data_IF_277941975993
#
_entry.id   IF_277941975993
#
_cell.length_a   1.000
_cell.length_b   1.000
_cell.length_c   1.000
_cell.angle_alpha   90.00
_cell.angle_beta   90.00
_cell.angle_gamma   90.00
#
_symmetry.space_group_name_H-M   'P 1'
#
loop_
_entity.id
_entity.type
_entity.pdbx_description
1 polymer ?
#
# COMPACT_ATOMS: atom_id res chain seq x y z
N UNK A 1 -12.63 78.37 72.47
CA UNK A 1 -12.60 77.11 72.34
C UNK A 1 -13.86 76.57 71.84
N UNK A 2 -14.78 76.87 71.45
CA UNK A 2 -16.11 76.07 70.85
C UNK A 2 -15.44 75.96 69.20
N UNK A 3 -15.25 76.93 68.73
CA UNK A 3 -14.10 76.97 67.02
C UNK A 3 -13.07 75.98 67.06
N UNK A 4 -12.25 75.69 67.67
CA UNK A 4 -11.33 74.83 67.60
C UNK A 4 -12.08 73.35 68.41
N UNK A 5 -12.58 73.11 68.63
CA UNK A 5 -13.30 72.14 69.42
C UNK A 5 -13.78 71.68 67.82
N UNK A 6 -14.91 72.25 67.16
CA UNK A 6 -15.64 72.18 66.17
C UNK A 6 -14.54 71.68 65.15
N UNK A 7 -13.22 72.19 64.96
CA UNK A 7 -12.71 71.92 64.20
C UNK A 7 -12.03 70.40 64.29
N UNK A 8 -11.83 70.52 65.65
CA UNK A 8 -11.30 68.91 65.69
C UNK A 8 -12.44 67.90 65.64
N UNK A 9 -13.51 67.99 65.79
CA UNK A 9 -14.32 67.09 65.41
C UNK A 9 -14.61 66.35 64.01
N UNK A 10 -14.66 68.08 63.32
CA UNK A 10 -14.50 67.62 61.96
C UNK A 10 -13.26 66.84 61.45
N UNK A 11 -11.90 67.62 61.66
CA UNK A 11 -11.13 66.33 61.97
C UNK A 11 -11.05 64.86 62.21
N UNK A 12 -12.06 64.84 63.22
CA UNK A 12 -11.74 63.18 63.87
C UNK A 12 -12.61 62.36 62.73
N UNK A 13 -13.91 63.04 62.55
CA UNK A 13 -15.01 62.65 61.65
C UNK A 13 -14.15 62.10 60.29
N UNK A 14 -13.40 63.20 59.60
CA UNK A 14 -12.70 63.20 58.36
C UNK A 14 -11.85 62.18 58.06
N UNK A 15 -11.42 61.56 59.61
CA UNK A 15 -9.84 60.42 59.93
C UNK A 15 -10.50 59.31 59.88
N UNK A 16 -11.58 59.40 60.73
CA UNK A 16 -12.39 57.62 60.46
C UNK A 16 -13.37 57.72 59.15
N UNK A 17 -13.49 58.46 58.55
CA UNK A 17 -14.52 58.33 57.14
C UNK A 17 -13.14 57.22 56.29
N UNK A 18 -11.91 58.64 56.55
CA UNK A 18 -11.00 57.37 55.70
C UNK A 18 -10.24 56.51 56.25
N UNK A 19 -10.22 56.16 57.42
CA UNK A 19 -10.05 54.66 57.54
C UNK A 19 -11.11 53.57 57.47
N UNK A 20 -12.13 53.92 57.51
CA UNK A 20 -13.38 53.11 56.96
C UNK A 20 -13.18 52.83 55.56
N UNK A 21 -13.16 53.81 54.63
CA UNK A 21 -12.46 53.42 53.42
C UNK A 21 -11.72 52.70 52.86
N UNK A 22 -10.30 53.15 53.63
CA UNK A 22 -9.38 52.73 53.81
C UNK A 22 -9.50 50.82 54.22
N UNK A 23 -10.07 51.23 54.59
CA UNK A 23 -10.60 49.35 55.23
C UNK A 23 -11.80 48.56 54.25
N UNK A 24 -12.58 49.12 53.85
CA UNK A 24 -13.37 49.18 52.90
C UNK A 24 -12.07 48.57 51.64
N UNK A 25 -12.09 49.50 51.03
CA UNK A 25 -10.98 49.19 50.02
C UNK A 25 -9.89 48.00 49.88
N UNK A 26 -9.00 47.77 51.43
CA UNK A 26 -8.14 46.70 51.66
C UNK A 26 -9.16 45.38 51.99
N UNK A 27 -10.01 45.05 51.99
CA UNK A 27 -11.17 44.22 52.22
C UNK A 27 -11.45 43.98 50.98
N UNK A 28 -12.19 44.50 49.91
CA UNK A 28 -12.45 44.56 48.57
C UNK A 28 -11.38 44.29 47.42
N UNK A 29 -10.10 44.27 47.83
CA UNK A 29 -8.96 44.06 47.07
C UNK A 29 -8.39 42.57 47.51
N UNK A 30 -8.54 42.37 48.95
CA UNK A 30 -8.52 40.82 49.87
C UNK A 30 -9.28 39.87 48.71
N UNK A 31 -10.31 40.36 48.89
CA UNK A 31 -11.64 39.60 47.85
C UNK A 31 -11.39 39.29 46.48
N UNK A 32 -11.29 40.38 46.22
CA UNK A 32 -10.90 40.52 44.87
C UNK A 32 -10.04 39.40 44.23
N UNK A 33 -8.77 39.86 44.78
CA UNK A 33 -7.51 39.01 44.62
C UNK A 33 -7.80 37.53 44.71
N UNK A 34 -8.78 37.02 46.23
CA UNK A 34 -8.63 35.92 46.56
C UNK A 34 -9.27 35.21 45.79
N UNK A 35 -10.53 35.90 44.85
CA UNK A 35 -11.38 35.50 44.21
C UNK A 35 -10.70 34.68 42.87
N UNK A 36 -9.97 35.73 42.29
CA UNK A 36 -8.73 35.67 41.57
C UNK A 36 -7.74 34.31 41.29
N UNK A 37 -6.94 34.25 42.30
CA UNK A 37 -6.61 33.12 42.88
C UNK A 37 -6.94 32.33 42.96
N UNK A 38 -7.91 31.41 43.18
CA UNK A 38 -9.35 30.60 43.49
C UNK A 38 -9.87 30.13 41.73
N UNK A 39 -9.82 31.21 41.33
CA UNK A 39 -10.39 30.72 39.92
C UNK A 39 -9.30 30.17 38.71
N UNK A 40 -7.77 31.32 38.68
CA UNK A 40 -6.51 30.35 38.22
C UNK A 40 -6.44 29.31 38.79
N UNK A 41 -6.23 28.92 40.17
CA UNK A 41 -5.98 27.40 40.54
C UNK A 41 -7.31 26.24 40.15
N UNK A 42 -8.29 26.96 40.15
CA UNK A 42 -9.37 25.86 39.68
C UNK A 42 -9.22 25.39 37.88
N UNK A 43 -9.04 26.56 37.56
CA UNK A 43 -8.53 26.91 35.70
C UNK A 43 -7.58 25.84 35.86
N UNK A 44 -6.39 26.17 36.39
CA UNK A 44 -5.35 24.93 36.59
C UNK A 44 -5.53 23.85 36.64
N UNK A 45 -6.01 23.74 37.68
CA UNK A 45 -6.55 22.38 37.94
C UNK A 45 -7.52 20.92 36.74
N UNK A 46 -8.62 21.77 36.22
CA UNK A 46 -9.15 21.46 35.34
C UNK A 46 -8.10 21.48 33.95
N UNK A 47 -7.28 22.33 33.35
CA UNK A 47 -6.48 21.67 32.48
C UNK A 47 -5.58 20.87 32.30
N UNK A 48 -4.98 20.54 34.20
CA UNK A 48 -3.83 19.56 34.38
C UNK A 48 -4.53 18.38 34.43
N UNK A 49 -5.94 17.63 34.93
CA UNK A 49 -6.83 16.93 34.54
C UNK A 49 -7.13 16.31 33.29
N UNK A 50 -7.37 17.40 32.86
CA UNK A 50 -7.54 17.14 30.81
C UNK A 50 -6.45 16.68 30.28
N UNK A 51 -5.06 16.89 30.47
CA UNK A 51 -4.19 16.64 30.20
C UNK A 51 -3.96 15.10 30.39
N UNK A 52 -3.40 15.53 31.74
CA UNK A 52 -3.63 13.61 32.71
C UNK A 52 -4.60 12.86 32.15
N UNK A 53 -5.79 13.09 31.46
CA UNK A 53 -6.99 12.63 30.86
C UNK A 53 -6.28 12.36 29.45
N UNK A 54 -5.77 13.09 28.95
CA UNK A 54 -4.97 12.99 26.84
C UNK A 54 -4.01 12.31 27.43
N UNK A 55 -3.43 12.39 28.20
CA UNK A 55 -1.91 11.19 28.20
C UNK A 55 -2.36 9.44 28.53
N UNK A 56 -3.77 9.55 29.98
CA UNK A 56 -3.85 8.33 29.79
C UNK A 56 -4.52 7.40 28.94
N UNK A 57 -5.54 8.18 27.94
CA UNK A 57 -5.57 7.95 26.86
C UNK A 57 -4.37 7.45 25.35
N UNK A 58 -3.76 8.29 25.13
CA UNK A 58 -2.62 7.90 24.74
C UNK A 58 -1.48 6.68 24.58
N UNK A 59 -1.81 6.49 26.12
CA UNK A 59 -0.93 5.59 26.56
C UNK A 59 -1.60 4.08 26.36
N UNK A 60 -3.19 4.19 26.61
CA UNK A 60 -3.67 3.12 26.24
C UNK A 60 -4.02 2.82 24.56
N UNK A 61 -4.05 3.77 23.95
CA UNK A 61 -3.68 3.30 22.41
C UNK A 61 -2.40 2.70 22.04
N UNK A 62 -1.59 3.36 22.35
CA UNK A 62 0.12 2.95 22.60
C UNK A 62 0.15 1.28 23.00
N UNK A 63 -0.56 1.25 24.12
CA UNK A 63 -0.26 -0.32 24.61
C UNK A 63 -1.09 -1.36 23.62
N UNK A 64 -2.17 -0.64 23.29
CA UNK A 64 -3.17 -1.29 22.10
C UNK A 64 -2.63 -1.52 21.17
N UNK A 65 -1.57 -0.77 20.33
CA UNK A 65 -0.62 -0.70 18.97
C UNK A 65 0.50 -1.67 19.70
N UNK A 66 1.00 -1.51 20.54
CA UNK A 66 2.36 -2.23 21.00
C UNK A 66 1.65 -4.34 21.16
N UNK A 67 0.52 -4.29 21.40
CA UNK A 67 -0.11 -5.64 21.80
C UNK A 67 -0.63 -6.26 19.93
N UNK A 68 -0.80 -5.05 19.23
CA UNK A 68 -1.09 -5.62 18.16
C UNK A 68 0.16 -5.85 17.36
N UNK A 69 1.24 -4.86 17.05
CA UNK A 69 2.68 -5.29 16.61
C UNK A 69 2.92 -6.58 17.20
N UNK A 70 3.12 -6.32 18.31
CA UNK A 70 3.47 -8.29 18.94
C UNK A 70 2.83 -9.47 18.19
N UNK A 71 1.02 -9.42 18.17
CA UNK A 71 0.47 -10.44 17.09
C UNK A 71 0.99 -10.95 15.39
N UNK A 72 1.39 -8.96 15.31
CA UNK A 72 1.47 -9.38 13.69
C UNK A 72 2.82 -9.87 13.83
N UNK A 73 4.07 -9.37 15.02
CA UNK A 73 5.13 -10.28 14.18
C UNK A 73 5.20 -11.89 14.68
N UNK A 74 4.26 -12.17 15.47
CA UNK A 74 4.17 -13.84 15.52
C UNK A 74 3.36 -14.47 14.52
N UNK A 75 2.22 -13.69 13.62
CA UNK A 75 1.61 -13.98 12.33
C UNK A 75 2.81 -13.90 11.05
N UNK A 76 3.54 -13.17 10.98
CA UNK A 76 4.62 -13.30 10.27
C UNK A 76 5.49 -14.18 10.06
N UNK A 77 5.83 -14.31 11.40
CA UNK A 77 7.01 -15.52 11.80
C UNK A 77 6.52 -17.31 11.30
N UNK A 78 5.04 -16.81 11.62
CA UNK A 78 4.19 -18.11 11.71
C UNK A 78 4.06 -18.42 9.76
N UNK A 79 3.40 -17.31 9.08
CA UNK A 79 3.86 -17.40 7.67
C UNK A 79 5.31 -17.68 7.20
N UNK A 80 6.19 -16.98 7.45
CA UNK A 80 7.27 -17.52 7.24
C UNK A 80 7.96 -19.00 7.58
N UNK A 81 7.75 -19.34 8.26
CA UNK A 81 7.64 -21.17 8.65
C UNK A 81 6.60 -21.29 7.99
N UNK A 82 5.75 -21.48 7.44
CA UNK A 82 5.16 -22.07 6.48
C UNK A 82 5.47 -21.75 5.49
N UNK A 83 5.96 -20.61 4.60
CA UNK A 83 6.55 -20.56 3.43
C UNK A 83 7.83 -21.33 2.76
N UNK A 84 8.67 -21.30 3.78
CA UNK A 84 9.86 -22.17 4.04
C UNK A 84 9.37 -23.27 3.85
N UNK A 85 8.48 -24.19 4.84
CA UNK A 85 7.88 -25.46 4.50
C UNK A 85 7.05 -25.52 2.79
N UNK A 86 6.46 -24.97 2.42
CA UNK A 86 6.06 -25.07 1.49
C UNK A 86 7.32 -25.16 -0.20
N UNK A 87 7.86 -23.86 0.27
CA UNK A 87 9.44 -24.12 -0.57
C UNK A 87 9.79 -25.63 -0.42
N UNK A 88 9.95 -25.78 0.35
CA UNK A 88 11.06 -26.92 0.77
C UNK A 88 10.17 -28.35 0.11
N UNK A 89 8.74 -28.18 0.02
CA UNK A 89 7.84 -29.65 -0.35
C UNK A 89 7.77 -29.28 -2.07
N UNK A 90 7.68 -28.14 -2.55
CA UNK A 90 7.86 -27.70 -3.74
C UNK A 90 9.13 -28.38 -4.46
N UNK A 91 10.44 -28.09 -4.10
CA UNK A 91 11.65 -28.68 -4.93
C UNK A 91 12.02 -29.88 -4.29
N UNK A 92 11.10 -30.55 -3.37
CA UNK A 92 10.72 -32.33 -3.08
C UNK A 92 10.21 -32.60 -4.35
N UNK A 93 8.72 -31.99 -4.72
CA UNK A 93 8.36 -32.47 -6.07
C UNK A 93 8.67 -32.64 -7.07
N UNK A 94 9.50 -30.99 -7.47
CA UNK A 94 10.08 -30.85 -8.36
C UNK A 94 11.17 -32.02 -8.58
N UNK A 95 11.72 -32.92 -7.62
CA UNK A 95 13.13 -33.40 -7.88
C UNK A 95 11.87 -34.90 -8.26
N UNK A 96 10.86 -35.44 -7.23
CA UNK A 96 9.84 -36.51 -7.78
C UNK A 96 9.64 -36.33 -9.33
N UNK A 97 9.34 -35.30 -10.16
CA UNK A 97 8.73 -34.68 -11.15
C UNK A 97 9.93 -34.82 -12.10
N UNK A 98 10.71 -34.71 -12.10
CA UNK A 98 12.30 -35.04 -13.05
C UNK A 98 12.90 -36.41 -12.83
N UNK A 99 12.32 -37.15 -11.59
CA UNK A 99 12.60 -38.21 -11.32
C UNK A 99 11.99 -39.49 -12.20
N UNK A 100 10.61 -38.87 -12.23
CA UNK A 100 9.68 -39.67 -12.92
C UNK A 100 10.00 -39.40 -14.62
N UNK A 101 9.74 -38.59 -14.86
CA UNK A 101 10.00 -38.26 -16.02
C UNK A 101 11.31 -38.70 -16.73
N UNK A 102 12.11 -38.68 -15.99
CA UNK A 102 13.55 -39.65 -16.69
C UNK A 102 13.25 -40.66 -16.66
N UNK A 103 11.96 -41.62 -15.68
CA UNK A 103 11.81 -42.82 -15.92
C UNK A 103 10.90 -43.35 -17.17
N UNK A 104 10.31 -42.07 -17.34
CA UNK A 104 9.12 -42.23 -18.42
C UNK A 104 10.05 -42.63 -19.91
N UNK A 105 10.88 -41.38 -19.70
CA UNK A 105 11.85 -41.35 -21.28
C UNK A 105 12.57 -42.90 -20.92
N UNK A 106 13.11 -43.29 -20.02
CA UNK A 106 13.54 -44.74 -19.94
C UNK A 106 12.89 -45.98 -20.99
N UNK A 107 11.31 -45.71 -20.00
CA UNK A 107 10.44 -46.79 -20.45
C UNK A 107 9.99 -46.74 -21.82
N UNK A 108 9.89 -45.41 -22.55
CA UNK A 108 9.84 -45.05 -23.72
C UNK A 108 11.01 -45.84 -24.75
N UNK A 109 12.00 -45.58 -24.36
CA UNK A 109 13.07 -46.15 -24.76
C UNK A 109 13.17 -47.53 -24.91
N UNK A 110 12.83 -48.19 -24.00
CA UNK A 110 12.84 -49.59 -23.89
C UNK A 110 11.85 -50.00 -24.91
N UNK A 111 10.78 -49.78 -24.63
CA UNK A 111 9.39 -49.58 -25.02
C UNK A 111 9.46 -49.67 -27.03
N UNK A 112 10.28 -48.60 -27.50
CA UNK A 112 10.58 -48.53 -28.62
C UNK A 112 11.71 -49.47 -28.98
N UNK A 113 12.68 -49.73 -28.62
CA UNK A 113 13.94 -51.11 -28.75
C UNK A 113 13.20 -52.17 -28.59
N UNK A 114 12.27 -52.60 -27.97
CA UNK A 114 11.54 -54.06 -27.90
C UNK A 114 10.21 -53.77 -29.18
N UNK A 115 9.97 -52.93 -29.32
CA UNK A 115 8.97 -52.95 -30.64
C UNK A 115 9.64 -52.86 -32.22
N UNK A 116 10.98 -52.34 -31.87
CA UNK A 116 12.12 -52.43 -33.34
C UNK A 116 12.41 -53.92 -33.37
N UNK A 117 12.63 -54.57 -32.38
CA UNK A 117 13.21 -55.68 -31.95
C UNK A 117 12.48 -56.86 -32.33
N UNK A 118 10.86 -56.35 -32.63
CA UNK A 118 9.67 -57.92 -33.16
C UNK A 118 9.87 -57.60 -34.37
N UNK A 119 9.69 -56.29 -34.87
CA UNK A 119 9.55 -56.01 -36.09
C UNK A 119 11.02 -56.57 -36.93
N UNK A 120 12.38 -56.88 -36.44
CA UNK A 120 12.95 -57.48 -37.42
C UNK A 120 13.31 -58.85 -37.25
N UNK A 121 12.04 -59.30 -36.61
CA UNK A 121 11.90 -61.03 -35.93
C UNK A 121 11.33 -61.60 -37.28
N UNK A 122 10.85 -60.90 -38.22
CA UNK A 122 10.07 -61.36 -39.20
C UNK A 122 10.53 -61.68 -40.35
N UNK A 123 11.70 -61.08 -40.74
CA UNK A 123 12.25 -61.09 -41.95
C UNK A 123 13.59 -61.51 -41.96
N UNK A 124 14.35 -62.66 -42.72
CA UNK A 124 15.32 -63.23 -43.08
C UNK A 124 15.90 -62.39 -43.94
N UNK A 125 17.14 -61.55 -43.91
CA UNK A 125 18.20 -61.83 -44.57
C UNK A 125 19.46 -60.55 -44.83
N UNK A 126 20.86 -61.02 -44.34
CA UNK A 126 21.77 -60.47 -45.34
C UNK A 126 21.54 -59.05 -45.73
N UNK A 127 22.74 -58.45 -44.93
CA UNK A 127 24.19 -58.13 -45.64
C UNK A 127 24.43 -56.93 -44.31
N UNK A 128 26.75 -56.53 -44.61
CA UNK A 128 26.89 -55.95 -43.85
C UNK A 128 27.88 -54.71 -44.86
N UNK A 129 27.49 -53.65 -44.30
CA UNK A 129 28.09 -52.72 -45.36
C UNK A 129 28.29 -51.51 -44.75
N UNK A 130 29.68 -51.35 -44.75
CA UNK A 130 30.60 -50.11 -44.20
C UNK A 130 29.78 -48.51 -45.56
N UNK A 131 29.45 -47.59 -44.72
CA UNK A 131 29.42 -46.47 -45.50
C UNK A 131 29.39 -45.12 -44.22
N UNK A 132 30.87 -44.44 -44.28
CA UNK A 132 30.90 -43.41 -44.05
C UNK A 132 30.17 -42.31 -44.53
N UNK A 133 29.32 -41.31 -43.54
CA UNK A 133 29.04 -40.16 -43.66
C UNK A 133 29.36 -39.20 -42.59
N UNK A 134 29.83 -38.30 -43.07
CA UNK A 134 30.53 -37.15 -42.16
C UNK A 134 29.64 -36.28 -42.65
N UNK A 135 29.03 -35.51 -41.72
CA UNK A 135 28.01 -34.29 -42.33
C UNK A 135 27.02 -33.86 -40.89
N UNK A 136 27.53 -32.65 -40.72
CA UNK A 136 26.55 -31.67 -39.89
C UNK A 136 25.89 -32.14 -38.73
N UNK A 137 26.75 -31.75 -37.42
CA UNK A 137 26.18 -31.54 -36.30
C UNK A 137 26.44 -29.75 -36.33
N UNK A 138 25.25 -29.17 -36.34
CA UNK A 138 25.91 -27.60 -35.65
C UNK A 138 26.07 -27.36 -33.98
N UNK A 139 27.46 -26.93 -33.99
CA UNK A 139 27.80 -26.56 -32.68
C UNK A 139 26.82 -25.44 -32.04
N UNK A 140 25.69 -26.12 -31.08
CA UNK A 140 25.18 -24.87 -30.20
C UNK A 140 26.55 -24.87 -29.22
N UNK A 141 27.57 -24.10 -29.20
CA UNK A 141 28.47 -23.54 -28.39
C UNK A 141 28.03 -22.27 -27.93
N UNK A 142 26.69 -22.32 -27.05
CA UNK A 142 26.74 -20.92 -26.39
C UNK A 142 27.76 -21.15 -25.18
N UNK A 143 28.78 -20.25 -26.09
CA UNK A 143 29.74 -19.62 -24.99
C UNK A 143 29.43 -19.01 -23.77
N UNK A 144 29.19 -19.43 -22.83
CA UNK A 144 29.91 -18.54 -21.48
C UNK A 144 30.88 -17.53 -22.03
N UNK A 145 29.91 -16.20 -22.21
CA UNK A 145 31.15 -14.95 -22.13
C UNK A 145 30.17 -13.81 -22.00
N UNK A 146 30.09 -12.92 -20.74
CA UNK A 146 29.51 -11.83 -20.58
C UNK A 146 29.69 -10.88 -19.26
N UNK A 147 30.77 -10.78 -18.67
CA UNK A 147 30.72 -9.94 -17.39
C UNK A 147 29.59 -8.98 -17.24
N UNK A 148 29.10 -9.54 -16.09
CA UNK A 148 29.39 -8.16 -14.75
C UNK A 148 28.19 -7.18 -14.39
N UNK A 149 27.20 -7.15 -15.43
CA UNK A 149 25.98 -6.07 -15.57
C UNK A 149 24.38 -6.57 -15.55
N UNK A 150 24.53 -7.00 -16.46
CA UNK A 150 23.14 -7.56 -16.80
C UNK A 150 22.07 -8.82 -16.10
N UNK A 151 22.59 -8.71 -15.03
CA UNK A 151 22.22 -9.25 -13.68
C UNK A 151 20.99 -8.25 -12.85
N UNK A 152 21.53 -7.19 -12.70
CA UNK A 152 20.55 -5.77 -12.00
C UNK A 152 19.91 -5.24 -12.73
N UNK A 153 19.82 -5.45 -14.74
CA UNK A 153 18.53 -4.52 -15.12
C UNK A 153 17.46 -5.22 -14.84
N UNK A 154 17.02 -6.78 -14.43
CA UNK A 154 15.47 -6.92 -13.94
C UNK A 154 15.24 -6.46 -12.09
N UNK A 155 16.03 -6.16 -11.50
CA UNK A 155 16.04 -5.61 -9.97
C UNK A 155 15.79 -3.98 -10.25
N UNK A 156 16.63 -3.57 -10.99
CA UNK A 156 16.44 -1.61 -11.44
C UNK A 156 15.07 -1.52 -11.84
N UNK A 157 15.01 -2.51 -12.81
CA UNK A 157 13.11 -2.12 -13.34
C UNK A 157 12.55 -1.97 -12.35
N UNK A 158 12.34 -3.22 -11.32
CA UNK A 158 11.61 -3.50 -10.34
C UNK A 158 11.51 -2.46 -9.12
N UNK A 159 12.89 -1.90 -8.81
CA UNK A 159 13.00 -0.56 -7.83
C UNK A 159 12.11 0.62 -8.48
N UNK A 160 12.48 0.31 -9.88
CA UNK A 160 11.79 1.80 -10.44
C UNK A 160 10.22 1.53 -10.30
N UNK A 161 9.47 0.61 -10.61
CA UNK A 161 8.47 0.52 -10.69
C UNK A 161 7.89 0.75 -9.37
N UNK A 162 8.35 -0.06 -8.07
CA UNK A 162 8.08 -0.11 -6.37
C UNK A 162 7.98 1.39 -6.07
N UNK A 163 9.13 2.43 -6.78
CA UNK A 163 8.99 3.76 -5.96
C UNK A 163 8.23 5.17 -7.08
N UNK A 164 7.82 4.17 -8.57
CA UNK A 164 6.06 5.09 -8.64
C UNK A 164 5.26 4.52 -8.09
N UNK A 165 5.21 3.26 -7.74
CA UNK A 165 4.07 2.71 -6.78
C UNK A 165 3.80 3.57 -5.51
N UNK A 166 4.89 3.80 -4.93
CA UNK A 166 4.58 4.39 -3.34
C UNK A 166 4.89 5.99 -3.97
N UNK A 167 4.86 6.43 -4.69
CA UNK A 167 4.64 7.80 -5.10
C UNK A 167 3.18 8.37 -5.37
N UNK A 168 2.94 7.18 -6.34
CA UNK A 168 1.68 7.34 -7.13
C UNK A 168 0.33 7.07 -6.94
N UNK A 169 0.24 5.65 -5.37
CA UNK A 169 -0.60 4.43 -5.47
C UNK A 169 -1.35 3.88 -6.39
N UNK A 170 -0.40 3.81 -7.77
CA UNK A 170 -0.88 3.22 -8.98
C UNK A 170 0.40 2.02 -9.24
N UNK A 171 -0.32 0.76 -9.46
CA UNK A 171 0.38 -0.79 -9.20
C UNK A 171 0.20 -0.79 -10.66
N UNK A 172 1.35 -1.11 -11.27
CA UNK A 172 0.71 -1.62 -12.99
C UNK A 172 1.42 -3.45 -12.61
N UNK A 173 0.47 -4.55 -12.20
CA UNK A 173 0.34 -5.80 -11.90
C UNK A 173 1.18 -6.56 -13.21
N UNK A 174 0.59 -6.23 -14.22
CA UNK A 174 0.89 -7.41 -15.17
C UNK A 174 0.66 -6.61 -17.04
N UNK A 175 0.81 -7.01 -17.72
CA UNK A 175 1.18 -6.34 -19.06
C UNK A 175 0.72 -7.53 -19.71
N UNK A 176 0.03 -7.82 -20.88
CA UNK A 176 -0.68 -8.66 -22.25
C UNK A 176 -0.31 -7.86 -23.08
N UNK A 177 0.98 -8.65 -23.50
CA UNK A 177 0.84 -7.75 -25.07
C UNK A 177 -0.22 -8.76 -26.25
N UNK A 178 -0.88 -8.04 -26.86
CA UNK A 178 -1.49 -8.51 -27.97
C UNK A 178 -1.48 -8.16 -29.62
N UNK A 179 -1.49 -8.59 -30.39
CA UNK A 179 -1.51 -8.12 -31.79
C UNK A 179 -1.88 -6.79 -31.56
N UNK A 180 -3.18 -6.88 -31.48
CA UNK A 180 -4.35 -5.47 -31.73
C UNK A 180 -3.96 -4.57 -30.48
N UNK A 181 -4.22 -4.87 -28.95
CA UNK A 181 -3.80 -4.10 -28.15
C UNK A 181 -3.02 -5.01 -26.93
N UNK A 182 -2.26 -3.74 -26.33
CA UNK A 182 -1.77 -4.07 -25.14
C UNK A 182 -2.61 -3.76 -23.78
N UNK A 183 -2.74 -4.67 -23.24
CA UNK A 183 -3.67 -4.45 -21.93
C UNK A 183 -2.59 -4.49 -20.59
N UNK A 184 -2.67 -3.54 -19.79
CA UNK A 184 -2.32 -2.93 -18.22
C UNK A 184 -3.26 -3.21 -17.40
N UNK A 185 -3.17 -4.94 -16.00
CA UNK A 185 -3.26 -4.67 -15.35
C UNK A 185 -3.25 -3.55 -14.05
N UNK A 186 -4.20 -2.54 -13.71
CA UNK A 186 -3.75 -1.98 -12.85
C UNK A 186 -4.74 -1.45 -11.44
N UNK A 187 -3.99 -1.46 -10.05
CA UNK A 187 -4.68 -1.14 -8.88
C UNK A 187 -4.30 0.25 -8.77
N UNK A 188 -4.85 1.39 -8.42
CA UNK A 188 -5.17 2.51 -8.18
C UNK A 188 -5.27 2.62 -6.40
N UNK A 189 -4.61 2.11 -5.29
CA UNK A 189 -4.62 2.72 -3.79
C UNK A 189 -4.57 3.85 -3.66
N UNK A 190 -5.74 4.21 -2.66
CA UNK A 190 -5.69 5.24 -1.32
C UNK A 190 -6.54 5.38 -0.15
N UNK A 191 -7.01 5.93 0.27
CA UNK A 191 -7.73 6.18 1.81
C UNK A 191 -9.46 5.37 1.54
N UNK A 192 -9.82 6.01 0.22
CA UNK A 192 -10.89 5.69 0.11
C UNK A 192 -11.24 4.08 -0.25
N UNK A 193 -10.04 3.07 -0.65
CA UNK A 193 -9.75 1.72 -0.91
C UNK A 193 -9.19 1.41 -2.28
N UNK A 194 -9.33 0.54 -3.21
CA UNK A 194 -8.52 0.39 -3.72
C UNK A 194 -9.45 0.02 -5.39
N UNK A 195 -8.89 0.28 -6.52
CA UNK A 195 -9.73 0.59 -7.56
C UNK A 195 -9.05 -0.39 -8.58
N UNK A 196 -9.54 -1.64 -9.11
CA UNK A 196 -8.76 -2.42 -10.03
C UNK A 196 -9.38 -1.90 -11.27
N UNK A 197 -8.92 -1.97 -12.17
CA UNK A 197 -8.97 -1.74 -13.92
C UNK A 197 -7.71 -1.82 -14.95
N UNK A 198 -8.69 -2.19 -16.23
CA UNK A 198 -7.66 -2.20 -17.18
C UNK A 198 -7.38 -1.39 -17.52
N UNK A 199 -6.24 -1.12 -18.72
CA UNK A 199 -6.19 0.26 -19.38
C UNK A 199 -5.48 -0.60 -20.67
N UNK A 200 -6.22 -0.33 -22.06
CA UNK A 200 -5.63 -1.02 -22.99
C UNK A 200 -5.29 0.01 -24.01
N UNK A 201 -4.08 -0.18 -24.38
CA UNK A 201 -3.37 0.61 -25.93
C UNK A 201 -3.14 0.22 -27.05
N UNK A 202 -4.17 0.44 -27.92
CA UNK A 202 -3.77 -0.19 -29.07
C UNK A 202 -2.23 -0.38 -29.75
N UNK A 203 -2.12 -1.41 -30.12
CA UNK A 203 -0.22 -1.69 -30.35
C UNK A 203 -0.16 -0.88 -31.94
N UNK A 204 -0.59 -0.54 -33.02
CA UNK A 204 -0.81 -0.21 -34.11
C UNK A 204 -0.19 0.89 -33.84
N UNK A 205 0.80 1.11 -35.43
CA UNK A 205 1.76 2.74 -35.62
C UNK A 205 0.27 4.14 -35.64
N UNK A 206 -0.40 4.19 -34.69
CA UNK A 206 -0.91 5.28 -34.84
C UNK A 206 -0.10 6.33 -33.99
N UNK A 207 -0.02 7.61 -34.61
CA UNK A 207 0.95 8.96 -34.49
C UNK A 207 0.43 8.76 -32.55
N UNK A 208 1.54 9.35 -31.91
CA UNK A 208 1.49 9.54 -30.51
C UNK A 208 0.02 10.88 -30.17
N UNK A 209 -0.20 11.31 -31.18
CA UNK A 209 -1.77 12.01 -30.66
C UNK A 209 -3.07 11.37 -31.43
N UNK A 210 -2.93 10.42 -32.19
CA UNK A 210 -4.02 9.78 -32.23
C UNK A 210 -4.04 8.55 -31.50
N UNK A 211 -3.48 7.81 -30.65
CA UNK A 211 -3.26 6.56 -29.76
C UNK A 211 -4.96 6.49 -28.54
N UNK A 212 -5.38 6.13 -28.47
CA UNK A 212 -6.45 5.94 -27.51
C UNK A 212 -6.38 5.05 -26.73
N UNK A 213 -6.65 5.51 -25.38
CA UNK A 213 -7.07 4.39 -24.41
C UNK A 213 -8.34 3.70 -24.20
N UNK A 214 -8.34 2.55 -23.68
CA UNK A 214 -9.95 2.23 -23.59
C UNK A 214 -9.24 1.52 -21.33
N UNK A 215 -10.63 2.00 -20.71
CA UNK A 215 -10.84 1.87 -19.42
C UNK A 215 -11.83 0.85 -19.56
N UNK A 216 -11.46 0.31 -18.84
CA UNK A 216 -12.65 -0.99 -18.00
C UNK A 216 -12.26 -1.16 -16.85
N UNK A 217 -13.39 -0.74 -15.69
CA UNK A 217 -13.32 -1.23 -14.46
C UNK A 217 -13.52 -3.01 -14.16
N UNK A 218 -12.57 -3.53 -13.19
CA UNK A 218 -13.18 -4.41 -12.53
C UNK A 218 -13.58 -4.00 -10.77
N UNK A 219 -14.91 -3.86 -10.98
CA UNK A 219 -15.91 -3.65 -9.72
C UNK A 219 -16.70 -4.73 -9.39
N UNK A 220 -16.67 -5.29 -8.10
CA UNK A 220 -17.45 -6.09 -7.73
C UNK A 220 -18.82 -5.52 -6.90
N UNK A 221 -19.99 -5.55 -7.08
CA UNK A 221 -20.94 -4.50 -6.19
C UNK A 221 -21.04 -5.03 -4.73
N UNK A 222 -20.26 -6.45 -4.56
CA UNK A 222 -20.59 -6.80 -3.09
C UNK A 222 -19.32 -5.98 -2.31
N UNK A 223 -18.55 -6.25 -3.20
CA UNK A 223 -16.87 -5.84 -2.30
C UNK A 223 -16.41 -4.20 -2.83
N UNK A 224 -16.98 -3.59 -3.65
CA UNK A 224 -16.59 -2.28 -3.81
C UNK A 224 -17.66 -1.73 -3.61
N UNK A 225 -18.58 -2.06 -2.82
CA UNK A 225 -19.91 -0.51 -2.06
C UNK A 225 -19.43 0.24 -1.87
N UNK A 226 -18.72 0.46 -0.72
CA UNK A 226 -18.46 1.61 -0.28
C UNK A 226 -17.63 2.77 -1.48
N UNK A 227 -16.69 2.43 -2.27
CA UNK A 227 -16.33 2.68 -3.75
C UNK A 227 -17.11 3.66 -4.65
N UNK A 228 -18.04 2.93 -4.93
CA UNK A 228 -19.03 2.87 -5.56
C UNK A 228 -19.96 3.76 -5.80
N UNK A 229 -20.63 4.29 -4.16
CA UNK A 229 -20.75 5.09 -3.92
C UNK A 229 -20.33 6.62 -4.04
N UNK A 230 -18.82 6.89 -3.93
CA UNK A 230 -18.17 8.02 -4.16
C UNK A 230 -17.36 7.82 -5.72
N UNK A 231 -17.56 7.05 -6.54
CA UNK A 231 -16.93 7.26 -7.83
C UNK A 231 -18.09 7.80 -8.08
N UNK A 232 -17.53 8.80 -9.74
CA UNK A 232 -18.08 9.34 -10.99
C UNK A 232 -18.96 7.74 -11.96
N UNK A 233 -19.98 8.36 -11.82
CA UNK A 233 -20.72 7.35 -13.14
C UNK A 233 -19.29 6.84 -14.28
N UNK A 234 -18.39 7.56 -14.78
CA UNK A 234 -17.99 7.36 -15.68
C UNK A 234 -16.37 6.54 -15.33
N UNK A 235 -16.43 6.26 -14.17
CA UNK A 235 -15.15 5.36 -13.78
C UNK A 235 -16.02 4.24 -13.37
N UNK A 236 -17.17 3.75 -13.71
CA UNK A 236 -18.19 2.64 -13.12
C UNK A 236 -18.21 1.97 -14.14
N UNK A 237 -17.89 2.23 -15.44
CA UNK A 237 -18.43 2.63 -16.51
C UNK A 237 -17.27 2.13 -17.71
N UNK A 238 -17.08 1.82 -19.09
CA UNK A 238 -15.90 1.13 -19.96
C UNK A 238 -16.19 2.62 -20.27
N UNK A 239 -14.54 3.00 -20.62
CA UNK A 239 -14.77 4.63 -21.61
C UNK A 239 -13.45 4.88 -22.70
N UNK A 240 -12.90 5.18 -23.35
CA UNK A 240 -12.29 5.43 -24.59
C UNK A 240 -11.99 6.74 -24.37
N UNK A 241 -11.08 6.82 -23.94
CA UNK A 241 -10.24 8.42 -24.22
C UNK A 241 -8.81 8.74 -24.71
N UNK A 242 -8.65 10.06 -25.27
CA UNK A 242 -7.35 10.15 -25.87
C UNK A 242 -5.88 9.89 -25.45
N UNK A 243 -5.19 9.69 -25.59
CA UNK A 243 -3.70 9.83 -25.01
C UNK A 243 -3.39 10.98 -23.62
N UNK A 244 -3.83 12.21 -24.78
CA UNK A 244 -3.64 13.29 -23.88
C UNK A 244 -4.02 13.73 -22.87
N UNK A 245 -5.55 13.05 -23.02
CA UNK A 245 -6.28 12.92 -21.39
C UNK A 245 -5.75 12.23 -20.86
N UNK A 246 -5.16 11.12 -20.80
CA UNK A 246 -4.01 10.25 -19.67
C UNK A 246 -4.24 10.99 -18.34
N UNK A 247 -3.18 11.81 -18.60
CA UNK A 247 -3.01 12.57 -17.23
C UNK A 247 -4.23 13.38 -16.31
N UNK A 248 -5.14 13.44 -17.05
CA UNK A 248 -6.74 13.89 -16.72
C UNK A 248 -7.27 13.29 -16.01
N UNK A 249 -7.71 12.10 -16.68
CA UNK A 249 -7.89 10.38 -15.96
C UNK A 249 -7.45 10.70 -15.19
N UNK A 250 -6.26 10.27 -15.51
CA UNK A 250 -5.32 9.81 -13.85
C UNK A 250 -5.17 10.52 -12.35
N UNK A 251 -5.58 12.06 -12.68
CA UNK A 251 -6.11 12.76 -11.76
C UNK A 251 -6.70 13.02 -11.22
N UNK A 252 -8.27 12.25 -11.87
CA UNK A 252 -9.34 12.20 -11.39
C UNK A 252 -9.44 11.29 -10.33
N UNK A 253 -9.35 10.00 -11.05
CA UNK A 253 -9.00 8.60 -10.06
C UNK A 253 -7.78 8.94 -8.62
N UNK A 254 -6.93 9.82 -8.78
CA UNK A 254 -6.52 10.00 -7.76
C UNK A 254 -7.15 10.95 -6.30
N UNK A 255 -7.66 11.82 -7.39
CA UNK A 255 -8.86 12.87 -6.45
C UNK A 255 -9.96 11.93 -5.80
N UNK A 256 -10.49 11.36 -6.34
CA UNK A 256 -11.69 10.15 -6.26
C UNK A 256 -10.68 8.94 -4.85
N UNK A 257 -9.88 8.45 -4.92
CA UNK A 257 -9.06 7.26 -3.85
C UNK A 257 -8.15 8.69 -2.73
N UNK A 258 -8.52 9.54 -2.96
CA UNK A 258 -7.59 10.12 -1.63
C UNK A 258 -8.64 11.49 -1.04
N UNK A 259 -9.37 11.76 -1.52
CA UNK A 259 -9.96 13.51 -0.88
C UNK A 259 -11.04 12.71 -0.12
N UNK A 260 -11.58 13.42 1.11
CA UNK A 260 -12.13 12.70 2.02
C UNK A 260 -13.28 12.74 2.18
N UNK A 261 -13.98 11.47 1.73
CA UNK A 261 -15.52 11.99 1.39
C UNK A 261 -16.35 12.04 2.90
N UNK A 262 -17.56 13.47 2.82
CA UNK A 262 -17.93 13.00 4.01
C UNK A 262 -19.23 12.55 4.13
N UNK A 263 -19.71 11.29 3.94
CA UNK A 263 -20.99 10.32 3.59
C UNK A 263 -21.97 11.21 4.97
N UNK A 264 -22.65 12.05 4.62
CA UNK A 264 -23.39 12.84 5.45
C UNK A 264 -24.64 11.68 5.61
N UNK A 265 -24.53 10.90 6.67
CA UNK A 265 -25.81 10.24 6.84
C UNK A 265 -27.07 10.80 6.89
#
# INVERSE_FOLDING_TARGET
LRRKLGDMTKKFENLDMKYQNLREVGLRDAETNFTKFKKSADERAKAQDEIIASLKKELAAQRALGSESKSLRRDIESLKNTNEKLSSENTSLQTRLSSTQSEVKTLTTKLSATRAASVQATEPSKVPGSAVKAGQRNGIANAIVGSGEAGKDPQIRQLKEDLYGDLTGLIVRGVKRGDEEDVYDCIQTGRNGTLHFHLSVATAQSSYEDAEFAYSPLLDENRDRDLLDILPDYLTEEICFPRSSAAKFYAKVVDCMTKKVVVED
#
